data_IF_314865314728
#
_entry.id   IF_314865314728
#
_cell.length_a   1.000
_cell.length_b   1.000
_cell.length_c   1.000
_cell.angle_alpha   90.00
_cell.angle_beta   90.00
_cell.angle_gamma   90.00
#
_symmetry.space_group_name_H-M   'P 1'
#
loop_
_entity.id
_entity.type
_entity.pdbx_description
1 polymer ?
#
# COMPACT_ATOMS: atom_id res chain seq x y z
N UNK A 1 9.83 -9.43 -42.03
CA UNK A 1 8.91 -8.38 -41.65
C UNK A 1 8.12 -8.94 -40.38
N UNK A 2 8.70 -8.32 -39.06
CA UNK A 2 8.85 -8.76 -37.55
C UNK A 2 6.99 -8.96 -37.62
N UNK A 3 6.31 -9.26 -36.80
CA UNK A 3 4.88 -9.86 -36.72
C UNK A 3 4.09 -8.63 -35.94
N UNK A 4 3.68 -7.53 -36.71
CA UNK A 4 2.65 -6.71 -35.93
C UNK A 4 2.39 -6.53 -34.30
N UNK A 5 1.89 -8.07 -34.22
CA UNK A 5 1.72 -8.50 -32.36
C UNK A 5 3.32 -8.88 -31.64
N UNK A 6 4.23 -8.81 -32.12
CA UNK A 6 5.59 -8.94 -31.48
C UNK A 6 6.19 -7.29 -30.81
N UNK A 7 6.05 -6.85 -31.89
CA UNK A 7 5.82 -4.79 -31.97
C UNK A 7 5.07 -4.30 -30.81
N UNK A 8 3.54 -4.39 -30.43
CA UNK A 8 2.57 -4.42 -29.42
C UNK A 8 3.45 -5.34 -28.00
N UNK A 9 3.86 -6.37 -28.33
CA UNK A 9 4.10 -6.96 -26.94
C UNK A 9 5.58 -6.31 -26.54
N UNK A 10 6.55 -5.23 -27.39
CA UNK A 10 7.65 -4.71 -27.15
C UNK A 10 7.32 -3.22 -26.30
N UNK A 11 6.34 -2.98 -26.84
CA UNK A 11 5.61 -2.03 -26.84
C UNK A 11 5.14 -1.32 -25.20
N UNK A 12 4.45 -3.00 -24.37
CA UNK A 12 4.14 -2.99 -23.50
C UNK A 12 5.14 -4.00 -22.43
N UNK A 13 6.13 -4.17 -23.02
CA UNK A 13 6.95 -4.97 -22.16
C UNK A 13 8.04 -4.42 -21.17
N UNK A 14 8.17 -3.48 -21.55
CA UNK A 14 9.19 -2.42 -20.81
C UNK A 14 9.08 -1.69 -19.68
N UNK A 15 7.55 -1.85 -19.01
CA UNK A 15 7.77 -1.75 -17.33
C UNK A 15 7.62 -3.29 -16.46
N UNK A 16 9.02 -3.61 -16.26
CA UNK A 16 9.52 -4.38 -15.48
C UNK A 16 8.20 -4.09 -13.80
N UNK A 17 7.53 -5.28 -13.91
CA UNK A 17 6.60 -5.10 -13.07
C UNK A 17 7.33 -5.40 -11.36
N UNK A 18 8.19 -4.50 -11.19
CA UNK A 18 8.89 -5.10 -9.51
C UNK A 18 7.72 -4.67 -8.45
N UNK A 19 7.26 -6.27 -8.04
CA UNK A 19 6.71 -6.87 -7.28
C UNK A 19 7.27 -6.77 -5.40
N UNK A 20 7.06 -5.40 -4.61
CA UNK A 20 7.30 -5.43 -3.67
C UNK A 20 6.44 -6.23 -2.63
N UNK A 21 6.63 -7.33 -1.92
CA UNK A 21 5.53 -8.18 -0.79
C UNK A 21 6.02 -7.99 0.49
N UNK A 22 5.58 -7.49 1.31
CA UNK A 22 6.06 -7.37 3.09
C UNK A 22 5.38 -8.45 3.75
N UNK A 23 6.06 -9.70 4.37
CA UNK A 23 5.68 -10.76 5.06
C UNK A 23 5.56 -10.19 6.27
N UNK A 24 4.36 -10.53 7.41
CA UNK A 24 4.75 -10.10 8.82
C UNK A 24 3.79 -11.76 9.18
N UNK A 25 3.98 -11.35 10.87
CA UNK A 25 3.38 -12.58 12.03
C UNK A 25 4.33 -13.17 12.80
N UNK A 26 4.14 -13.57 13.41
CA UNK A 26 4.29 -14.61 14.47
C UNK A 26 5.94 -15.01 14.28
N UNK A 27 6.83 -15.32 15.01
CA UNK A 27 7.63 -16.64 14.58
C UNK A 27 7.64 -17.78 14.92
N UNK A 28 7.77 -19.09 13.80
CA UNK A 28 7.27 -20.37 13.51
C UNK A 28 6.17 -20.62 12.56
N UNK A 29 5.46 -19.36 12.29
CA UNK A 29 4.22 -19.56 11.38
C UNK A 29 4.66 -19.98 10.06
N UNK A 30 5.64 -20.59 9.58
CA UNK A 30 6.39 -21.04 8.39
C UNK A 30 6.45 -19.76 7.46
N UNK A 31 6.41 -18.45 8.02
CA UNK A 31 6.43 -17.33 6.74
C UNK A 31 8.09 -17.89 5.73
N UNK A 32 9.39 -17.66 6.17
CA UNK A 32 10.30 -17.99 5.48
C UNK A 32 10.22 -19.78 4.50
N UNK A 33 9.26 -20.60 5.15
CA UNK A 33 9.31 -21.56 4.48
C UNK A 33 8.05 -21.62 3.35
N UNK A 34 7.29 -20.67 3.58
CA UNK A 34 6.35 -20.16 2.59
C UNK A 34 7.21 -19.05 1.22
N UNK A 35 7.92 -18.11 2.33
CA UNK A 35 8.67 -17.55 0.85
C UNK A 35 9.70 -18.47 -0.14
N UNK A 36 10.25 -19.97 0.43
CA UNK A 36 10.84 -20.62 -0.29
C UNK A 36 10.02 -21.43 -1.62
N UNK A 37 9.17 -21.58 -0.85
CA UNK A 37 7.94 -22.48 -1.77
C UNK A 37 6.94 -21.36 -3.22
N UNK A 38 6.97 -20.49 -2.92
CA UNK A 38 7.02 -19.27 -3.58
C UNK A 38 7.85 -18.64 -4.85
N UNK A 39 8.63 -18.93 -4.42
CA UNK A 39 10.04 -18.80 -5.18
C UNK A 39 10.22 -20.00 -5.93
N UNK A 40 10.43 -20.97 -5.58
CA UNK A 40 10.62 -22.16 -5.81
C UNK A 40 12.14 -22.57 -5.54
N UNK A 41 12.82 -21.54 -5.20
CA UNK A 41 14.03 -21.96 -4.50
C UNK A 41 14.45 -21.57 -2.86
N UNK A 42 15.39 -22.23 -2.49
CA UNK A 42 15.66 -22.16 -1.00
C UNK A 42 16.59 -20.78 -0.54
N UNK A 43 16.16 -19.57 -0.58
CA UNK A 43 16.26 -18.43 -0.58
C UNK A 43 16.66 -17.94 0.67
N UNK A 44 15.95 -18.96 1.44
CA UNK A 44 16.35 -18.52 3.09
C UNK A 44 16.57 -19.72 3.52
N UNK A 45 17.74 -20.42 2.95
CA UNK A 45 18.84 -21.71 3.37
C UNK A 45 19.82 -20.99 4.88
N UNK A 46 19.36 -21.57 6.13
CA UNK A 46 20.10 -21.77 7.11
C UNK A 46 20.95 -20.31 7.96
N UNK A 47 20.23 -18.90 7.69
CA UNK A 47 20.84 -17.56 8.62
C UNK A 47 20.00 -17.55 9.46
N UNK A 48 18.60 -17.85 9.55
CA UNK A 48 17.84 -17.81 10.80
C UNK A 48 18.33 -18.74 11.98
N UNK A 49 18.80 -19.81 11.89
CA UNK A 49 19.20 -20.68 12.70
C UNK A 49 20.96 -20.37 13.55
N UNK A 50 21.53 -19.24 12.71
CA UNK A 50 22.63 -19.00 13.02
C UNK A 50 22.55 -17.46 14.21
N UNK A 51 21.90 -16.81 14.62
CA UNK A 51 21.23 -16.00 15.72
C UNK A 51 21.30 -16.80 17.22
N UNK A 52 22.56 -16.56 17.18
CA UNK A 52 23.13 -17.25 18.51
C UNK A 52 22.46 -17.74 19.87
N UNK A 53 22.95 -18.49 20.63
CA UNK A 53 22.87 -18.95 22.20
C UNK A 53 22.71 -17.22 22.79
N UNK A 54 21.63 -16.86 22.86
CA UNK A 54 21.66 -15.39 23.57
C UNK A 54 22.44 -15.62 24.18
N UNK A 55 23.94 -14.57 24.89
CA UNK A 55 25.08 -14.53 26.15
C UNK A 55 23.76 -14.18 27.27
N UNK A 56 23.82 -15.45 28.54
CA UNK A 56 23.27 -15.26 29.18
C UNK A 56 23.10 -13.56 29.77
N UNK A 57 24.13 -13.07 30.02
CA UNK A 57 24.13 -11.26 29.99
C UNK A 57 23.40 -10.39 29.40
N UNK A 58 22.69 -10.81 27.97
CA UNK A 58 21.90 -10.02 27.30
C UNK A 58 20.18 -9.87 26.81
N UNK A 59 20.16 -11.25 28.15
CA UNK A 59 19.02 -11.71 27.97
C UNK A 59 17.92 -10.42 28.40
N UNK A 60 17.93 -9.78 29.15
CA UNK A 60 17.52 -8.75 29.58
C UNK A 60 17.47 -7.27 28.73
N UNK A 61 17.76 -7.51 27.32
CA UNK A 61 17.13 -6.98 26.08
C UNK A 61 16.63 -7.88 25.01
N UNK A 62 15.40 -7.12 24.63
CA UNK A 62 14.75 -7.75 23.98
C UNK A 62 15.04 -7.16 22.47
N UNK A 63 15.09 -8.40 21.73
CA UNK A 63 16.19 -8.10 20.18
C UNK A 63 15.09 -7.14 19.67
N UNK A 64 15.91 -6.00 18.97
CA UNK A 64 15.36 -5.48 18.16
C UNK A 64 14.22 -6.00 16.89
N UNK A 65 13.38 -5.49 16.20
CA UNK A 65 12.74 -6.29 15.20
C UNK A 65 13.60 -5.52 13.71
N UNK A 66 14.99 -6.43 13.36
CA UNK A 66 15.33 -6.42 12.32
C UNK A 66 14.50 -6.49 10.80
N UNK A 67 14.46 -5.52 10.35
CA UNK A 67 14.08 -5.76 8.83
C UNK A 67 14.56 -6.65 7.96
N UNK A 68 14.32 -7.57 6.93
CA UNK A 68 15.26 -7.89 6.55
C UNK A 68 14.32 -7.71 4.98
N UNK A 69 15.25 -7.46 3.70
CA UNK A 69 14.96 -7.00 2.45
C UNK A 69 15.60 -8.38 1.46
N UNK A 70 15.08 -8.83 0.60
CA UNK A 70 15.88 -9.63 -0.18
C UNK A 70 14.84 -9.56 -1.16
N UNK A 71 16.11 -9.39 -2.61
CA UNK A 71 15.73 -9.23 -3.72
C UNK A 71 15.63 -10.70 -4.42
N UNK A 72 14.58 -11.39 -4.99
CA UNK A 72 14.64 -12.50 -6.25
C UNK A 72 13.56 -12.18 -7.14
N UNK A 73 14.81 -12.85 -8.36
CA UNK A 73 14.41 -13.07 -9.80
C UNK A 73 13.74 -14.29 -9.41
N UNK A 74 11.97 -14.46 -9.85
CA UNK A 74 11.32 -15.68 -10.17
C UNK A 74 11.95 -15.84 -11.81
N UNK A 75 11.78 -17.44 -11.81
CA UNK A 75 11.95 -17.67 -12.92
C UNK A 75 10.93 -18.37 -13.85
N UNK A 76 9.99 -17.89 -13.58
CA UNK A 76 8.51 -17.94 -14.08
C UNK A 76 8.32 -17.45 -15.67
N UNK A 77 7.94 -17.55 -16.24
CA UNK A 77 7.92 -17.45 -17.73
C UNK A 77 7.74 -16.04 -18.03
N UNK A 78 7.04 -15.24 -17.03
CA UNK A 78 7.06 -14.04 -16.71
C UNK A 78 8.22 -14.09 -16.00
N UNK A 79 9.51 -13.03 -15.96
CA UNK A 79 10.42 -12.68 -15.37
C UNK A 79 10.26 -10.97 -14.21
N UNK A 80 9.75 -11.46 -13.36
CA UNK A 80 9.03 -10.02 -12.66
C UNK A 80 10.13 -10.70 -11.39
N UNK A 81 10.70 -9.34 -11.36
CA UNK A 81 11.74 -9.33 -9.86
C UNK A 81 10.73 -8.97 -8.78
N UNK A 82 10.49 -9.78 -7.96
CA UNK A 82 9.72 -9.71 -6.65
C UNK A 82 11.01 -9.15 -5.07
N UNK A 83 10.49 -8.14 -5.07
CA UNK A 83 11.37 -7.72 -3.37
C UNK A 83 10.99 -8.29 -2.46
N UNK A 84 11.03 -9.21 -1.26
CA UNK A 84 10.14 -9.64 0.06
C UNK A 84 10.99 -9.06 0.92
N UNK A 85 10.07 -8.26 1.67
CA UNK A 85 10.77 -7.56 2.91
C UNK A 85 10.10 -8.56 4.02
N UNK A 86 11.17 -9.36 4.52
CA UNK A 86 10.58 -10.07 5.79
C UNK A 86 10.84 -9.48 6.98
N UNK A 87 9.84 -9.52 8.17
CA UNK A 87 9.68 -9.04 9.23
C UNK A 87 9.79 -10.27 10.31
N UNK A 88 11.04 -11.32 10.94
CA UNK A 88 11.41 -11.70 11.67
C UNK A 88 10.84 -11.18 12.99
N UNK A 89 9.99 -12.44 13.54
CA UNK A 89 9.47 -11.95 14.83
C UNK A 89 8.43 -11.07 15.58
N UNK A 90 7.81 -10.89 14.27
CA UNK A 90 6.59 -9.92 15.40
C UNK A 90 5.37 -10.42 16.11
N UNK A 91 5.68 -9.86 17.30
CA UNK A 91 4.94 -10.18 18.70
C UNK A 91 5.49 -11.54 19.37
N UNK A 92 7.06 -11.54 19.28
CA UNK A 92 7.90 -12.23 20.10
C UNK A 92 8.13 -11.98 21.47
N UNK A 93 8.49 -10.15 21.69
CA UNK A 93 8.97 -9.69 22.85
C UNK A 93 7.62 -9.71 23.41
N UNK A 94 8.79 -9.40 24.69
CA UNK A 94 7.68 -9.23 26.08
C UNK A 94 6.67 -8.05 26.07
N UNK A 95 7.26 -6.74 25.76
CA UNK A 95 6.62 -6.12 25.60
C UNK A 95 6.80 -5.69 23.95
N UNK A 96 5.99 -5.73 23.04
CA UNK A 96 5.74 -5.49 21.35
C UNK A 96 5.05 -4.37 21.56
N UNK A 97 4.40 -3.36 22.41
CA UNK A 97 3.61 -2.07 21.98
C UNK A 97 4.38 -1.43 20.86
N UNK A 98 5.60 -1.11 20.77
CA UNK A 98 6.26 -0.66 20.15
C UNK A 98 6.28 -1.02 18.87
N UNK A 99 6.28 -2.43 18.46
CA UNK A 99 6.45 -3.34 17.30
C UNK A 99 5.54 -2.61 16.02
N UNK A 100 4.31 -2.34 16.14
CA UNK A 100 3.52 -1.69 15.22
C UNK A 100 4.02 -0.51 14.79
N UNK A 101 4.43 0.58 15.30
CA UNK A 101 5.02 1.65 15.03
C UNK A 101 6.31 1.42 14.14
N UNK A 102 7.16 0.79 14.61
CA UNK A 102 8.44 0.85 13.85
C UNK A 102 8.23 0.38 12.29
N UNK A 103 7.13 -0.88 12.65
CA UNK A 103 6.16 -1.19 11.14
C UNK A 103 6.44 -0.19 10.30
N UNK A 104 5.49 0.78 10.75
CA UNK A 104 4.48 2.10 10.18
C UNK A 104 5.35 2.81 9.99
N UNK A 105 6.44 3.21 10.60
CA UNK A 105 7.31 4.25 10.39
C UNK A 105 8.45 3.79 9.08
N UNK A 106 8.77 2.15 9.26
CA UNK A 106 9.50 1.96 7.91
C UNK A 106 8.81 2.41 6.64
N UNK A 107 7.41 2.18 7.02
CA UNK A 107 6.99 2.04 5.34
C UNK A 107 6.78 3.72 4.54
N UNK A 108 6.56 4.45 6.27
CA UNK A 108 6.39 5.99 5.73
C UNK A 108 7.78 6.08 5.49
N UNK A 109 8.53 5.76 6.14
CA UNK A 109 10.20 6.24 5.20
C UNK A 109 10.42 5.55 3.67
N UNK A 110 9.69 4.60 3.24
CA UNK A 110 9.79 3.80 1.92
C UNK A 110 8.57 4.83 1.27
N UNK A 111 7.76 5.56 1.64
CA UNK A 111 6.94 6.69 0.85
C UNK A 111 7.73 8.08 0.84
N UNK A 112 8.16 8.16 1.69
CA UNK A 112 9.10 9.32 1.93
C UNK A 112 10.43 9.42 0.80
N UNK A 113 11.01 8.33 0.72
CA UNK A 113 12.03 7.92 -0.08
C UNK A 113 11.52 8.17 -1.79
N UNK A 114 10.62 8.00 -2.22
CA UNK A 114 10.07 8.27 -3.32
C UNK A 114 9.02 9.66 -3.24
N UNK A 115 8.73 9.91 -2.61
CA UNK A 115 8.09 11.80 -2.29
C UNK A 115 9.92 12.51 -2.67
N UNK A 116 11.17 12.17 -1.95
CA UNK A 116 12.01 12.64 -2.16
C UNK A 116 12.46 13.07 -3.69
N UNK A 117 12.50 11.66 -3.81
CA UNK A 117 12.89 11.68 -5.44
C UNK A 117 11.92 11.93 -6.54
N UNK A 118 10.59 12.45 -6.00
CA UNK A 118 9.68 13.21 -7.39
C UNK A 118 10.07 14.50 -6.98
N UNK A 119 10.12 14.96 -5.89
CA UNK A 119 10.66 16.43 -5.69
C UNK A 119 12.23 17.06 -6.30
N UNK A 120 12.88 15.95 -6.48
CA UNK A 120 14.08 16.00 -7.15
C UNK A 120 13.68 16.94 -8.55
N UNK A 121 14.56 17.96 -8.95
CA UNK A 121 14.81 18.59 -9.88
C UNK A 121 15.30 17.66 -10.92
N UNK A 122 16.58 17.31 -10.97
CA UNK A 122 16.91 16.48 -11.69
C UNK A 122 16.61 14.78 -11.39
N UNK A 123 15.58 14.60 -12.12
CA UNK A 123 14.91 13.22 -11.79
C UNK A 123 16.12 12.34 -12.79
N UNK A 124 15.82 10.70 -12.02
CA UNK A 124 16.41 9.57 -12.54
C UNK A 124 15.27 9.36 -13.55
N UNK A 125 15.84 9.00 -14.49
CA UNK A 125 14.11 8.31 -15.59
C UNK A 125 14.34 6.64 -15.32
N UNK A 126 14.69 6.22 -14.10
CA UNK A 126 15.01 5.08 -13.69
C UNK A 126 13.96 4.72 -12.33
N UNK A 127 12.76 4.44 -12.34
CA UNK A 127 11.76 4.76 -11.23
C UNK A 127 11.91 3.44 -10.52
N UNK A 128 12.92 3.88 -9.20
CA UNK A 128 12.96 2.94 -8.16
C UNK A 128 11.76 2.96 -7.69
N UNK A 129 10.91 2.13 -7.42
CA UNK A 129 9.32 1.98 -6.64
C UNK A 129 10.19 1.57 -5.78
N UNK A 130 10.20 2.53 -4.64
CA UNK A 130 10.16 1.81 -3.17
C UNK A 130 9.43 1.00 -2.31
N UNK A 131 8.00 1.55 -2.76
CA UNK A 131 6.95 1.63 -2.47
C UNK A 131 6.51 -0.24 -2.27
N UNK A 132 6.54 -0.93 -1.24
CA UNK A 132 5.41 -1.85 -0.77
C UNK A 132 4.47 -2.19 -1.01
N UNK A 133 3.62 -3.04 -2.00
CA UNK A 133 2.49 -2.73 -2.28
C UNK A 133 1.31 -3.59 -2.08
N UNK A 134 1.76 -4.68 -1.37
CA UNK A 134 1.33 -5.69 -0.45
C UNK A 134 1.60 -6.68 1.07
N UNK A 135 0.68 -6.57 1.57
CA UNK A 135 1.48 -6.86 3.17
C UNK A 135 0.57 -8.36 3.11
N UNK A 136 1.11 -9.65 3.49
CA UNK A 136 1.02 -11.13 3.97
C UNK A 136 0.86 -10.99 5.36
N UNK A 137 0.03 -10.93 6.01
CA UNK A 137 -0.11 -11.11 7.18
C UNK A 137 -0.61 -12.62 7.83
N UNK A 138 0.80 -13.33 8.49
CA UNK A 138 0.37 -14.57 9.26
C UNK A 138 -0.52 -14.59 10.60
N UNK A 139 -1.42 -15.16 10.27
CA UNK A 139 -2.43 -15.42 11.86
C UNK A 139 -1.79 -16.90 11.70
N UNK A 140 -1.94 -16.75 13.24
CA UNK A 140 -1.73 -17.88 13.94
C UNK A 140 -2.52 -18.87 13.62
N UNK A 141 -2.37 -20.48 13.73
CA UNK A 141 -3.73 -21.03 13.44
C UNK A 141 -4.37 -21.65 14.92
N UNK A 142 -5.55 -20.78 15.44
CA UNK A 142 -5.89 -20.87 16.63
C UNK A 142 -7.16 -20.96 16.78
N UNK A 143 -8.00 -21.69 17.21
CA UNK A 143 -9.77 -21.88 17.21
C UNK A 143 -10.40 -20.78 17.66
N UNK A 144 -9.89 -19.59 18.30
CA UNK A 144 -10.23 -18.55 19.14
C UNK A 144 -10.53 -17.46 18.36
N UNK A 145 -9.84 -17.02 17.14
CA UNK A 145 -10.43 -15.89 16.49
C UNK A 145 -9.04 -14.64 16.17
N UNK A 146 -8.53 -13.66 16.05
CA UNK A 146 -7.63 -12.74 16.20
C UNK A 146 -7.51 -12.60 17.61
N UNK A 147 -5.63 -12.45 17.73
CA UNK A 147 -5.29 -11.34 18.61
C UNK A 147 -5.53 -10.32 18.91
N UNK A 148 -5.44 -9.88 20.15
CA UNK A 148 -5.28 -8.55 19.96
C UNK A 148 -4.14 -7.64 19.78
N UNK A 149 -3.55 -8.37 19.76
CA UNK A 149 -1.87 -7.92 19.37
C UNK A 149 -1.60 -7.61 17.37
N UNK A 150 -2.63 -8.70 16.55
CA UNK A 150 -2.26 -9.28 15.22
C UNK A 150 -4.03 -8.06 14.85
N UNK A 151 -4.58 -7.47 15.91
CA UNK A 151 -5.94 -6.45 15.54
C UNK A 151 -5.19 -4.99 15.34
N UNK A 152 -4.43 -4.76 16.57
CA UNK A 152 -3.67 -3.42 16.42
C UNK A 152 -2.34 -2.98 15.63
N UNK A 153 -1.61 -4.04 15.14
CA UNK A 153 -1.15 -4.25 13.83
C UNK A 153 -1.62 -4.10 12.62
N UNK A 154 -2.65 -4.55 12.48
CA UNK A 154 -3.95 -5.07 10.87
C UNK A 154 -4.47 -3.57 10.96
N UNK A 155 -4.69 -3.11 12.43
CA UNK A 155 -5.33 -1.43 12.15
C UNK A 155 -4.39 -0.15 11.70
N UNK A 156 -3.09 -0.56 12.60
CA UNK A 156 -2.45 0.84 12.05
C UNK A 156 -1.89 0.76 10.36
N UNK A 157 -1.22 -0.63 10.15
CA UNK A 157 -1.13 -0.93 8.72
C UNK A 157 -2.15 -0.83 7.91
N UNK A 158 -3.34 -0.90 8.00
CA UNK A 158 -4.49 -0.80 7.00
C UNK A 158 -4.48 0.65 6.19
N UNK A 159 -3.87 1.53 7.21
CA UNK A 159 -4.21 3.01 5.85
C UNK A 159 -2.84 3.38 5.14
N UNK A 160 -1.98 2.20 4.79
CA UNK A 160 -0.62 2.45 4.65
C UNK A 160 -0.71 1.14 3.35
N UNK A 161 -1.11 -0.02 3.91
CA UNK A 161 -0.79 -1.17 3.17
C UNK A 161 -1.99 -2.08 2.57
N UNK A 162 -2.06 -2.64 1.28
CA UNK A 162 -3.37 -4.08 1.17
C UNK A 162 -2.22 -5.40 2.18
N UNK A 163 -3.36 -5.45 3.10
CA UNK A 163 -3.56 -6.58 3.70
C UNK A 163 -3.89 -7.34 3.55
N UNK A 164 -3.53 -8.52 3.08
CA UNK A 164 -4.09 -10.16 2.93
C UNK A 164 -3.52 -10.96 4.51
N UNK A 165 -4.77 -11.22 4.88
CA UNK A 165 -4.60 -12.26 5.94
C UNK A 165 -4.67 -13.59 5.56
N UNK A 166 -3.63 -14.33 5.69
CA UNK A 166 -2.86 -15.95 5.32
C UNK A 166 -3.39 -16.95 6.65
N UNK A 167 -4.06 -18.18 7.17
CA UNK A 167 -3.81 -18.71 8.42
C UNK A 167 -2.14 -19.22 8.16
N UNK A 168 -1.47 -19.51 8.93
CA UNK A 168 -0.29 -20.33 8.42
C UNK A 168 -0.58 -21.38 9.01
N UNK A 169 0.19 -22.86 8.87
CA UNK A 169 0.35 -23.94 9.47
C UNK A 169 -1.15 -24.07 9.48
N UNK A 170 -2.01 -24.39 8.27
CA UNK A 170 -3.46 -24.94 8.19
C UNK A 170 -3.33 -26.37 8.35
N UNK A 171 -2.38 -26.99 8.35
CA UNK A 171 -2.21 -28.56 9.01
C UNK A 171 -2.59 -28.90 10.23
N UNK A 172 -2.67 -27.92 11.21
CA UNK A 172 -2.35 -28.17 12.38
C UNK A 172 -4.13 -28.17 13.24
N UNK A 173 -5.12 -27.83 12.02
CA UNK A 173 -6.83 -27.60 12.15
C UNK A 173 -7.46 -28.74 11.19
N UNK A 174 -8.43 -29.27 11.75
CA UNK A 174 -8.80 -29.95 11.54
C UNK A 174 -10.24 -28.95 10.04
N UNK A 175 -10.57 -29.91 9.48
CA UNK A 175 -11.10 -28.77 8.13
C UNK A 175 -12.65 -28.12 8.97
N UNK A 176 -13.46 -28.80 10.11
CA UNK A 176 -14.00 -28.47 10.70
C UNK A 176 -13.75 -26.86 11.37
N UNK A 177 -12.52 -27.49 11.92
CA UNK A 177 -12.14 -26.52 13.32
C UNK A 177 -11.52 -24.76 12.10
N UNK A 178 -10.93 -25.10 10.68
CA UNK A 178 -10.60 -24.45 10.20
C UNK A 178 -11.64 -23.52 9.75
N UNK A 179 -12.75 -24.24 9.03
CA UNK A 179 -14.09 -22.84 8.61
C UNK A 179 -14.97 -22.43 10.02
N UNK A 180 -14.60 -23.03 10.68
CA UNK A 180 -15.33 -22.04 12.20
C UNK A 180 -13.98 -21.00 12.22
N UNK A 181 -12.64 -21.41 12.39
CA UNK A 181 -11.71 -20.17 12.92
C UNK A 181 -11.74 -19.36 11.66
N UNK A 182 -11.93 -19.05 10.15
CA UNK A 182 -12.20 -18.21 9.03
C UNK A 182 -13.68 -17.52 9.51
N UNK A 183 -14.67 -18.17 10.11
CA UNK A 183 -15.66 -17.12 10.40
C UNK A 183 -15.38 -16.41 11.58
N UNK A 184 -14.76 -16.82 12.52
CA UNK A 184 -14.35 -15.90 14.02
C UNK A 184 -13.50 -14.82 13.43
N UNK A 185 -12.45 -15.23 12.46
CA UNK A 185 -11.26 -14.28 12.08
C UNK A 185 -11.95 -13.23 11.14
N UNK A 186 -13.43 -13.59 10.38
CA UNK A 186 -13.74 -12.53 9.42
C UNK A 186 -14.64 -11.63 10.19
N UNK A 187 -15.24 -12.19 11.15
CA UNK A 187 -15.88 -11.58 12.20
C UNK A 187 -15.55 -10.31 13.48
N UNK A 188 -14.43 -10.72 13.23
CA UNK A 188 -13.33 -9.94 13.82
C UNK A 188 -12.96 -9.09 13.58
N UNK A 189 -12.44 -9.04 12.02
CA UNK A 189 -11.82 -8.30 11.55
C UNK A 189 -13.26 -6.89 10.76
N UNK A 190 -14.77 -7.70 10.57
CA UNK A 190 -15.77 -6.78 10.63
C UNK A 190 -16.13 -5.86 12.28
N UNK A 191 -16.10 -6.51 12.99
CA UNK A 191 -16.08 -5.88 14.22
C UNK A 191 -15.12 -4.71 14.64
N UNK A 192 -13.92 -4.93 14.05
CA UNK A 192 -13.15 -3.54 14.71
C UNK A 192 -12.46 -3.11 13.32
N UNK A 193 -13.29 -3.03 12.00
CA UNK A 193 -13.47 -2.37 11.32
C UNK A 193 -11.85 -2.36 10.66
N UNK A 194 -11.17 -3.75 9.81
CA UNK A 194 -9.65 -3.47 9.60
C UNK A 194 -9.63 -3.61 8.30
N UNK A 195 -9.21 -2.85 7.45
CA UNK A 195 -9.55 -2.68 6.10
C UNK A 195 -8.05 -3.33 5.95
N UNK A 196 -8.79 -4.40 4.81
CA UNK A 196 -8.47 -6.07 4.37
C UNK A 196 -8.66 -5.27 2.58
N UNK A 197 -7.64 -5.81 2.24
CA UNK A 197 -7.69 -5.99 0.44
C UNK A 197 -8.73 -6.45 -0.03
N UNK A 198 -9.79 -6.02 -0.49
CA UNK A 198 -11.35 -5.69 -0.81
C UNK A 198 -10.99 -6.89 -2.57
N UNK A 199 -10.96 -7.64 -2.98
CA UNK A 199 -10.95 -8.68 -4.05
C UNK A 199 -12.15 -8.29 -5.11
N UNK A 200 -13.12 -7.07 -4.77
CA UNK A 200 -13.48 -6.53 -5.49
C UNK A 200 -14.73 -7.43 -6.38
N UNK A 201 -15.72 -8.10 -5.89
CA UNK A 201 -16.10 -9.30 -6.45
C UNK A 201 -15.18 -10.19 -7.42
N UNK A 202 -14.20 -10.27 -7.96
CA UNK A 202 -13.58 -10.78 -9.14
C UNK A 202 -13.58 -12.22 -8.78
N UNK A 203 -14.41 -12.87 -9.73
CA UNK A 203 -14.07 -14.70 -9.68
C UNK A 203 -12.77 -15.16 -9.85
N UNK A 204 -12.81 -16.35 -9.38
CA UNK A 204 -11.32 -17.08 -9.33
C UNK A 204 -11.16 -17.46 -10.55
N UNK A 205 -12.59 -18.03 -11.12
CA UNK A 205 -12.15 -18.09 -12.54
C UNK A 205 -12.06 -16.99 -13.40
N UNK A 206 -11.48 -16.10 -13.43
CA UNK A 206 -10.86 -14.82 -14.17
C UNK A 206 -10.03 -14.85 -14.00
N UNK A 207 -9.57 -15.35 -12.99
CA UNK A 207 -7.86 -14.91 -12.17
C UNK A 207 -7.13 -16.41 -13.02
N UNK A 208 -7.60 -17.56 -13.07
CA UNK A 208 -7.15 -18.69 -13.43
C UNK A 208 -7.29 -18.67 -14.85
N UNK A 209 -8.43 -18.10 -15.99
CA UNK A 209 -8.31 -17.89 -17.00
C UNK A 209 -7.14 -17.31 -17.85
N UNK A 210 -6.91 -15.77 -17.03
CA UNK A 210 -5.62 -15.40 -17.53
C UNK A 210 -4.13 -15.88 -17.26
N UNK A 211 -3.75 -17.06 -16.77
CA UNK A 211 -3.29 -17.52 -16.49
C UNK A 211 -2.79 -19.28 -17.09
N UNK A 212 -3.57 -19.53 -17.84
CA UNK A 212 -3.66 -20.62 -18.80
C UNK A 212 -3.76 -21.76 -18.22
N UNK A 213 -4.16 -21.96 -16.62
CA UNK A 213 -4.13 -23.27 -16.12
C UNK A 213 -5.23 -24.16 -16.37
N UNK A 214 -4.45 -25.18 -16.80
CA UNK A 214 -5.95 -26.62 -17.17
C UNK A 214 -7.11 -26.53 -15.97
N UNK A 215 -7.00 -25.86 -14.73
CA UNK A 215 -7.82 -26.30 -13.86
C UNK A 215 -9.30 -25.48 -13.39
N UNK A 216 -9.29 -24.41 -14.95
CA UNK A 216 -10.54 -23.72 -15.31
C UNK A 216 -11.84 -23.92 -15.63
N UNK A 217 -12.08 -25.28 -15.51
CA UNK A 217 -13.00 -26.26 -15.93
C UNK A 217 -13.57 -26.70 -15.15
N UNK A 218 -13.22 -26.71 -13.50
CA UNK A 218 -13.59 -27.93 -12.40
C UNK A 218 -13.96 -26.65 -11.27
N UNK A 219 -13.38 -25.60 -10.57
CA UNK A 219 -13.53 -25.17 -10.03
C UNK A 219 -15.19 -24.31 -9.88
N UNK A 220 -15.63 -24.28 -9.07
CA UNK A 220 -16.98 -23.52 -9.32
C UNK A 220 -17.38 -22.26 -9.33
N UNK A 221 -18.22 -21.12 -9.06
CA UNK A 221 -18.23 -19.09 -9.46
C UNK A 221 -17.66 -19.35 -7.77
N UNK A 222 -16.65 -19.34 -7.06
CA UNK A 222 -16.61 -18.99 -5.77
C UNK A 222 -16.00 -17.33 -5.75
N UNK A 223 -16.16 -16.88 -5.12
CA UNK A 223 -15.83 -15.28 -5.09
C UNK A 223 -14.26 -15.48 -4.22
N UNK A 224 -13.10 -15.25 -4.76
CA UNK A 224 -11.82 -14.66 -4.03
C UNK A 224 -12.14 -14.45 -2.28
N UNK A 225 -13.37 -13.19 -2.24
CA UNK A 225 -13.51 -12.87 -1.05
C UNK A 225 -14.25 -13.86 -0.04
N UNK A 226 -14.50 -15.12 -0.55
CA UNK A 226 -15.24 -15.72 0.37
C UNK A 226 -14.31 -17.02 0.89
N UNK A 227 -12.91 -17.15 0.07
CA UNK A 227 -12.04 -17.92 0.53
C UNK A 227 -10.71 -17.67 1.33
N UNK A 228 -11.15 -15.85 1.71
CA UNK A 228 -10.26 -15.24 2.61
C UNK A 228 -10.95 -15.45 4.45
N UNK A 229 -10.42 -16.12 5.22
CA UNK A 229 -8.90 -15.72 4.99
C UNK A 229 -7.90 -16.98 4.52
N UNK A 230 -6.75 -16.90 3.79
CA UNK A 230 -6.33 -18.19 2.88
C UNK A 230 -5.95 -19.45 3.85
N UNK A 231 -5.96 -20.59 3.92
CA UNK A 231 -5.50 -21.23 4.88
C UNK A 231 -3.97 -21.94 3.62
N UNK A 232 -2.93 -21.73 4.59
CA UNK A 232 -1.86 -21.88 3.50
C UNK A 232 -0.91 -23.33 4.45
N UNK A 233 -0.65 -24.05 3.67
CA UNK A 233 0.60 -25.08 4.36
C UNK A 233 1.50 -25.02 3.27
N UNK A 234 2.59 -25.39 3.91
CA UNK A 234 4.43 -25.13 3.71
C UNK A 234 4.68 -26.11 3.38
N UNK A 235 6.15 -26.96 3.28
CA UNK A 235 6.76 -27.75 3.06
C UNK A 235 8.04 -27.83 2.50
N UNK A 236 8.95 -28.13 3.38
CA UNK A 236 10.32 -28.06 2.81
C UNK A 236 10.92 -29.04 1.73
N UNK A 237 10.05 -30.02 2.22
CA UNK A 237 10.76 -31.47 0.66
C UNK A 237 10.01 -31.06 -0.51
N UNK A 238 11.16 -31.13 -1.37
CA UNK A 238 10.44 -31.14 -2.70
C UNK A 238 10.58 -32.90 -3.55
N UNK A 239 9.58 -32.90 -3.77
CA UNK A 239 9.31 -34.41 -4.73
C UNK A 239 9.40 -33.94 -6.27
N UNK A 240 9.57 -34.80 -7.07
CA UNK A 240 9.51 -34.88 -8.57
C UNK A 240 8.29 -35.62 -8.67
N UNK A 241 7.19 -34.94 -8.94
CA UNK A 241 5.74 -35.90 -9.52
C UNK A 241 6.65 -36.73 -10.88
N UNK A 242 5.71 -38.01 -10.83
CA UNK A 242 5.44 -38.75 -12.17
C UNK A 242 5.55 -38.04 -13.80
N UNK A 243 5.20 -36.58 -13.59
CA UNK A 243 5.08 -35.90 -14.49
C UNK A 243 6.29 -34.68 -14.87
N UNK A 244 7.13 -34.94 -13.88
CA UNK A 244 8.47 -33.75 -13.85
C UNK A 244 8.21 -32.63 -13.34
N UNK A 245 7.16 -32.27 -13.18
CA UNK A 245 6.65 -31.03 -11.88
C UNK A 245 7.36 -31.14 -10.62
N UNK A 246 7.99 -30.35 -10.10
CA UNK A 246 8.07 -30.20 -8.77
C UNK A 246 8.17 -30.15 -7.47
N UNK A 247 6.42 -30.64 -6.48
CA UNK A 247 5.82 -30.46 -6.19
C UNK A 247 6.98 -30.54 -4.71
N UNK A 248 6.24 -29.06 -3.70
CA UNK A 248 6.28 -29.46 -2.53
C UNK A 248 5.42 -29.70 -2.03
N UNK A 249 5.85 -30.98 -0.76
CA UNK A 249 5.59 -32.28 0.20
C UNK A 249 5.97 -31.75 1.71
N UNK A 250 5.02 -31.99 2.52
CA UNK A 250 5.04 -32.36 4.17
C UNK A 250 4.92 -33.39 4.69
N UNK A 251 5.96 -34.26 4.79
CA UNK A 251 6.02 -35.88 5.43
C UNK A 251 5.57 -35.73 6.95
N UNK A 252 4.74 -36.46 7.17
CA UNK A 252 4.04 -36.93 8.42
C UNK A 252 4.34 -38.15 8.68
N UNK A 253 4.60 -38.71 9.96
CA UNK A 253 4.09 -40.08 10.36
C UNK A 253 3.20 -41.07 9.88
N UNK A 254 1.75 -40.28 9.21
CA UNK A 254 0.57 -40.79 9.24
C UNK A 254 0.33 -41.05 7.54
N UNK A 255 1.03 -39.57 7.16
CA UNK A 255 0.72 -39.82 5.38
C UNK A 255 1.77 -38.34 5.09
N UNK A 256 1.65 -38.10 3.74
CA UNK A 256 2.38 -37.05 2.80
C UNK A 256 1.26 -36.00 2.95
N UNK A 257 1.61 -34.79 2.45
CA UNK A 257 0.99 -33.50 2.42
C UNK A 257 1.25 -32.94 1.45
N UNK A 258 0.86 -32.44 -0.44
CA UNK A 258 1.15 -31.59 -0.79
C UNK A 258 0.76 -30.14 -0.76
N UNK A 259 1.54 -29.83 -0.88
CA UNK A 259 0.77 -28.00 -0.77
C UNK A 259 0.89 -27.42 -2.06
N UNK A 260 0.73 -27.99 -3.03
CA UNK A 260 -0.29 -27.87 -4.38
C UNK A 260 -1.03 -28.75 -4.41
N UNK A 261 -1.60 -29.54 -3.71
CA UNK A 261 -3.00 -29.69 -3.83
C UNK A 261 -4.17 -28.80 -3.17
N UNK A 262 -4.75 -28.68 -4.61
CA UNK A 262 -6.56 -27.45 -4.34
C UNK A 262 -7.43 -27.64 -3.38
N UNK A 263 -7.60 -29.42 -2.90
CA UNK A 263 -8.33 -29.99 -1.76
C UNK A 263 -7.59 -29.37 -0.69
N UNK A 264 -6.60 -29.63 -0.28
CA UNK A 264 -5.65 -29.64 1.29
C UNK A 264 -5.23 -28.17 1.39
N UNK A 265 -4.92 -27.25 0.86
CA UNK A 265 -4.21 -25.72 0.90
C UNK A 265 -4.54 -24.94 -0.47
N UNK A 266 -4.76 -23.82 0.08
CA UNK A 266 -5.11 -22.56 -0.49
C UNK A 266 -3.82 -22.47 -1.33
N UNK A 267 -2.65 -22.60 -1.05
CA UNK A 267 -1.32 -22.04 -1.81
C UNK A 267 -1.15 -21.99 -3.14
N UNK A 268 -2.12 -22.90 -3.95
CA UNK A 268 -1.56 -22.44 -5.54
C UNK A 268 -2.92 -20.66 -5.63
N UNK A 269 -3.75 -20.47 -4.59
CA UNK A 269 -4.68 -19.56 -5.51
C UNK A 269 -4.33 -18.40 -4.39
N UNK A 270 -3.36 -18.79 -3.58
CA UNK A 270 -2.67 -17.33 -3.43
C UNK A 270 -1.36 -17.24 -3.89
N UNK A 271 -0.58 -17.87 -5.08
CA UNK A 271 0.64 -17.48 -5.66
C UNK A 271 0.21 -17.08 -6.88
N UNK A 272 -1.34 -17.79 -7.52
CA UNK A 272 -1.96 -17.28 -9.01
C UNK A 272 -2.44 -15.75 -8.60
N UNK A 273 -2.86 -15.46 -7.10
CA UNK A 273 -3.32 -14.09 -7.19
C UNK A 273 -2.14 -13.20 -6.74
N UNK A 274 -0.82 -13.33 -6.31
CA UNK A 274 -0.41 -12.68 -5.86
C UNK A 274 0.50 -12.28 -6.99
N UNK A 275 1.07 -13.52 -7.92
CA UNK A 275 1.85 -13.29 -9.42
C UNK A 275 1.20 -13.33 -10.49
N UNK A 276 -0.06 -13.22 -10.08
CA UNK A 276 -0.84 -13.51 -11.77
C UNK A 276 -1.47 -11.89 -11.95
N UNK A 277 -3.26 -12.14 -11.46
CA UNK A 277 -4.14 -11.27 -12.00
C UNK A 277 -4.07 -10.26 -10.96
N UNK A 278 -4.08 -10.12 -10.20
CA UNK A 278 -3.90 -9.15 -8.97
C UNK A 278 -3.04 -8.17 -8.98
N UNK A 279 -1.66 -8.51 -9.13
CA UNK A 279 -0.64 -7.97 -8.96
C UNK A 279 -0.68 -5.89 -9.45
N UNK A 280 -1.56 -5.88 -10.54
CA UNK A 280 -1.45 -4.32 -10.91
C UNK A 280 -2.50 -3.82 -10.21
N UNK A 281 -3.15 -4.54 -9.78
CA UNK A 281 -5.08 -3.89 -9.11
C UNK A 281 -3.78 -2.99 -7.58
N UNK A 282 -3.34 -4.25 -6.88
CA UNK A 282 -2.22 -4.09 -5.69
C UNK A 282 -2.03 -3.01 -6.12
N UNK A 283 -0.84 -2.31 -7.09
CA UNK A 283 0.21 -1.62 -7.53
C UNK A 283 -0.79 -0.56 -7.65
N UNK A 284 -1.87 -0.46 -8.55
CA UNK A 284 -2.87 1.04 -8.32
C UNK A 284 -3.40 1.30 -7.51
N UNK A 285 -3.85 0.44 -6.28
CA UNK A 285 -4.13 1.17 -4.95
C UNK A 285 -3.22 1.25 -3.96
N UNK A 286 -2.10 1.09 -4.46
CA UNK A 286 -1.08 1.33 -3.84
C UNK A 286 -0.66 3.02 -3.92
N UNK A 287 -0.61 3.21 -5.10
CA UNK A 287 -0.11 4.36 -6.00
C UNK A 287 -1.58 5.31 -5.66
N UNK A 288 -2.96 5.13 -6.00
CA UNK A 288 -3.53 6.02 -6.33
C UNK A 288 -4.47 6.09 -4.74
N UNK A 289 -4.55 5.46 -4.14
CA UNK A 289 -4.93 5.19 -2.29
C UNK A 289 -3.73 5.55 -1.69
N UNK A 290 -2.48 4.88 -1.43
CA UNK A 290 -2.25 4.93 0.01
C UNK A 290 -1.09 6.19 -0.60
N UNK A 291 -0.36 5.91 -1.47
CA UNK A 291 1.00 6.75 -1.59
C UNK A 291 0.24 8.58 -2.36
N UNK A 292 -0.64 8.70 -2.84
CA UNK A 292 -1.24 9.56 -2.54
C UNK A 292 -1.90 10.68 -1.27
N UNK A 293 -2.79 9.67 -0.59
CA UNK A 293 -3.19 9.79 0.47
C UNK A 293 -2.35 10.83 1.46
N UNK A 294 -0.94 9.63 1.58
CA UNK A 294 0.55 9.97 2.00
C UNK A 294 0.99 10.82 1.43
N UNK A 295 1.27 11.35 0.41
CA UNK A 295 1.88 12.88 -0.48
C UNK A 295 0.68 13.96 0.06
N UNK A 296 -0.73 13.83 -0.01
CA UNK A 296 -1.39 14.90 0.28
C UNK A 296 -1.51 15.43 1.54
N UNK A 297 -1.06 14.69 2.29
CA UNK A 297 -0.41 14.39 3.92
C UNK A 297 0.71 15.33 4.10
N UNK A 298 1.90 14.80 3.69
CA UNK A 298 3.17 15.42 3.32
C UNK A 298 3.61 16.96 2.79
N UNK A 299 2.62 16.86 1.28
CA UNK A 299 2.48 18.10 1.50
C UNK A 299 1.95 19.11 1.81
N UNK A 300 0.86 18.81 2.36
CA UNK A 300 -0.41 20.22 3.37
C UNK A 300 0.64 20.17 4.55
N UNK A 301 1.13 19.12 5.49
CA UNK A 301 2.39 19.42 6.26
C UNK A 301 3.04 20.50 6.44
N UNK A 302 3.84 20.21 5.34
CA UNK A 302 5.23 21.14 4.42
C UNK A 302 4.91 22.94 3.99
N UNK A 303 3.14 22.79 4.02
CA UNK A 303 3.03 24.22 3.40
C UNK A 303 2.81 24.94 4.93
N UNK A 304 1.88 24.61 5.61
CA UNK A 304 1.97 24.68 7.27
C UNK A 304 3.53 25.12 7.63
N UNK A 305 4.18 24.76 7.87
CA UNK A 305 5.83 24.94 7.97
C UNK A 305 6.40 26.27 7.27
N UNK A 306 6.02 26.30 5.83
CA UNK A 306 6.59 27.80 5.29
C UNK A 306 6.02 28.65 5.59
N UNK A 307 4.48 29.23 6.39
CA UNK A 307 3.79 30.38 6.02
C UNK A 307 3.87 30.94 7.38
N UNK A 308 4.80 30.22 8.47
CA UNK A 308 4.96 30.98 9.97
C UNK A 308 6.26 30.46 10.52
N UNK A 309 7.46 31.02 9.91
CA UNK A 309 8.58 31.18 10.64
C UNK A 309 9.47 32.19 10.58
N UNK A 310 9.40 32.87 11.70
CA UNK A 310 10.37 34.52 11.99
C UNK A 310 11.79 33.51 11.44
N UNK A 311 12.58 35.18 10.71
CA UNK A 311 13.40 35.02 9.80
C UNK A 311 14.70 34.24 10.35
N UNK A 312 15.03 33.33 9.67
CA UNK A 312 16.72 32.42 10.66
C UNK A 312 17.21 33.28 9.02
N UNK A 313 17.63 34.66 9.11
CA UNK A 313 19.16 35.02 8.34
C UNK A 313 20.11 34.77 9.35
N UNK A 314 20.77 33.84 8.60
CA UNK A 314 22.21 33.45 8.36
C UNK A 314 23.17 34.66 8.58
N UNK A 315 23.41 35.04 9.86
CA UNK A 315 24.68 36.27 9.76
C UNK A 315 25.93 36.12 9.67
N UNK A 316 26.47 35.32 8.50
CA UNK A 316 27.85 35.35 8.44
C UNK A 316 28.47 35.82 6.53
N UNK A 317 27.68 36.79 6.21
CA UNK A 317 28.35 37.50 5.02
C UNK A 317 28.26 38.72 5.06
N UNK A 318 28.26 39.87 5.91
CA UNK A 318 28.22 40.49 6.06
C UNK A 318 29.87 41.77 6.00
N UNK A 319 31.38 41.29 5.78
CA UNK A 319 32.32 41.42 6.18
C UNK A 319 33.39 41.34 5.06
N UNK A 320 33.04 41.81 4.07
CA UNK A 320 34.67 42.63 2.92
C UNK A 320 33.86 43.37 1.97
N UNK A 321 33.54 44.73 2.20
CA UNK A 321 33.84 45.67 0.99
C UNK A 321 35.12 46.14 1.58
N UNK A 322 35.86 46.26 0.97
CA UNK A 322 37.32 47.26 0.17
C UNK A 322 38.39 46.45 -0.18
N UNK A 323 38.49 46.82 -1.05
CA UNK A 323 39.97 46.05 -1.90
C UNK A 323 39.46 45.50 -3.17
N UNK A 324 39.69 46.68 -4.12
CA UNK A 324 39.12 46.90 -6.09
C UNK A 324 40.31 45.76 -6.70
N UNK A 325 39.41 45.06 -7.63
CA UNK A 325 40.23 45.20 -8.83
C UNK A 325 39.42 44.62 -10.11
N UNK A 326 40.18 45.22 -11.55
CA UNK A 326 39.03 45.71 -12.61
C UNK A 326 39.73 44.17 -12.84
N UNK A 327 38.70 43.06 -13.39
CA UNK A 327 38.80 42.93 -15.01
C UNK A 327 37.59 42.21 -15.63
N UNK A 328 36.85 42.87 -16.79
CA UNK A 328 36.18 42.70 -17.80
C UNK A 328 35.34 41.03 -18.19
N UNK A 329 34.21 41.70 -18.96
CA UNK A 329 33.89 40.77 -19.86
C UNK A 329 32.07 40.02 -19.35
N UNK A 330 31.62 40.61 -19.82
CA UNK A 330 30.09 40.40 -20.96
C UNK A 330 29.36 40.72 -20.14
N UNK A 331 28.51 41.48 -21.27
CA UNK A 331 26.88 42.03 -21.78
C UNK A 331 25.98 40.69 -21.54
N UNK A 332 25.03 40.19 -20.88
CA UNK A 332 23.90 39.70 -21.22
C UNK A 332 22.82 40.19 -20.63
N UNK A 333 21.96 41.10 -21.36
CA UNK A 333 20.53 41.92 -20.51
C UNK A 333 19.41 40.87 -20.45
N UNK A 334 18.74 41.30 -19.54
CA UNK A 334 17.43 40.57 -19.80
C UNK A 334 16.77 39.92 -20.70
N UNK A 335 16.72 38.86 -20.18
CA UNK A 335 15.36 37.86 -20.27
C UNK A 335 14.57 36.95 -19.00
N UNK A 336 13.83 36.65 -18.60
CA UNK A 336 13.10 36.25 -17.34
C UNK A 336 12.24 37.00 -16.44
N UNK A 337 11.93 37.94 -16.79
CA UNK A 337 10.51 38.61 -16.15
C UNK A 337 9.41 38.71 -16.68
N UNK A 338 8.73 37.58 -17.62
CA UNK A 338 7.43 38.06 -18.98
C UNK A 338 6.31 37.39 -18.29
N UNK A 339 6.59 36.15 -17.55
CA UNK A 339 5.79 35.04 -17.33
C UNK A 339 4.47 35.23 -15.97
N UNK A 340 4.76 36.03 -14.82
CA UNK A 340 4.20 36.10 -13.84
C UNK A 340 3.31 37.47 -14.16
N UNK A 341 3.17 38.54 -15.03
CA UNK A 341 2.21 39.27 -15.27
C UNK A 341 0.48 39.17 -15.40
N UNK A 342 0.35 38.27 -16.37
CA UNK A 342 -1.40 37.93 -17.10
C UNK A 342 -2.08 37.58 -16.00
N UNK A 343 -1.52 36.89 -14.98
CA UNK A 343 -2.35 36.45 -13.96
C UNK A 343 -3.30 37.42 -13.29
N UNK A 344 -2.64 38.10 -12.48
CA UNK A 344 -2.25 39.46 -12.02
C UNK A 344 -3.75 40.15 -11.89
N UNK A 345 -3.25 40.71 -13.71
CA UNK A 345 -4.31 41.60 -14.05
C UNK A 345 -5.60 41.03 -14.40
N UNK A 346 -5.92 40.16 -14.60
CA UNK A 346 -6.89 39.49 -14.64
C UNK A 346 -7.44 39.18 -13.28
N UNK A 347 -7.04 38.91 -12.33
CA UNK A 347 -7.65 38.90 -10.99
C UNK A 347 -8.28 40.00 -10.73
N UNK A 348 -7.78 41.43 -10.84
CA UNK A 348 -7.84 42.59 -11.25
C UNK A 348 -8.98 43.10 -11.72
N UNK A 349 -9.38 42.92 -12.40
CA UNK A 349 -10.08 42.62 -13.70
C UNK A 349 -11.43 42.37 -13.09
N UNK A 350 -11.48 40.71 -12.74
CA UNK A 350 -13.01 40.27 -12.17
C UNK A 350 -13.06 40.73 -10.64
N UNK A 351 -12.08 41.18 -9.96
CA UNK A 351 -12.41 41.87 -8.47
C UNK A 351 -13.19 43.40 -8.54
N UNK A 352 -12.77 44.19 -9.92
CA UNK A 352 -13.55 45.32 -9.79
C UNK A 352 -15.03 44.76 -10.80
N UNK A 353 -15.15 43.91 -11.06
CA UNK A 353 -16.41 43.49 -11.66
C UNK A 353 -17.26 42.97 -10.67
N UNK A 354 -16.44 41.89 -9.99
CA UNK A 354 -17.50 41.33 -8.81
C UNK A 354 -18.00 42.61 -7.70
N UNK A 355 -16.60 43.72 -7.28
CA UNK A 355 -17.28 44.63 -6.79
C UNK A 355 -18.83 45.57 -7.29
N UNK A 356 -18.52 45.69 -9.02
CA UNK A 356 -19.67 46.33 -9.43
C UNK A 356 -20.93 45.61 -9.12
N UNK A 357 -21.05 44.20 -9.58
CA UNK A 357 -21.93 43.54 -8.69
C UNK A 357 -22.75 43.47 -7.52
N UNK A 358 -21.80 43.80 -6.51
CA UNK A 358 -22.15 43.60 -5.28
C UNK A 358 -23.04 44.71 -4.81
N UNK A 359 -22.20 46.09 -5.53
CA UNK A 359 -22.80 47.39 -5.73
C UNK A 359 -24.30 47.46 -5.92
N UNK A 360 -24.68 46.60 -7.39
CA UNK A 360 -26.10 46.74 -8.06
C UNK A 360 -26.73 45.83 -7.44
N UNK A 361 -26.48 44.84 -6.78
CA UNK A 361 -26.98 43.88 -5.61
C UNK A 361 -27.42 44.73 -4.11
N UNK A 362 -27.07 45.10 -3.62
CA UNK A 362 -26.80 46.29 -2.34
C UNK A 362 -28.10 47.27 -2.85
N UNK A 363 -28.19 48.06 -4.10
CA UNK A 363 -28.92 49.30 -4.71
C UNK A 363 -30.16 48.00 -4.71
N UNK A 364 -30.65 47.13 -5.33
CA UNK A 364 -31.55 46.32 -5.49
C UNK A 364 -32.18 45.83 -4.16
N UNK A 365 -31.30 45.85 -3.43
CA UNK A 365 -32.21 45.58 -2.16
C UNK A 365 -32.55 46.60 -1.55
N UNK A 366 -32.24 47.79 -1.75
CA UNK A 366 -32.50 49.33 -1.07
C UNK A 366 -33.53 49.12 -2.08
N UNK A 367 -33.79 48.86 -2.89
CA UNK A 367 -35.02 49.71 -3.26
C UNK A 367 -36.41 48.44 -2.89
N UNK A 368 -36.23 46.93 -2.87
CA UNK A 368 -36.67 46.03 -2.12
C UNK A 368 -37.21 46.47 -1.00
N UNK A 369 -36.65 46.68 -0.24
CA UNK A 369 -36.58 47.42 1.33
C UNK A 369 -37.57 48.45 1.41
N UNK A 370 -38.06 49.56 0.50
CA UNK A 370 -38.58 50.45 0.06
C UNK A 370 -39.64 50.18 -0.18
N UNK A 371 -40.14 49.26 -1.68
CA UNK A 371 -40.92 49.18 -1.89
C UNK A 371 -42.16 47.86 -0.80
N UNK A 372 -41.38 47.34 -0.01
CA UNK A 372 -42.24 46.70 1.35
C UNK A 372 -42.44 47.17 2.65
N UNK A 373 -42.37 48.47 2.21
CA UNK A 373 -42.87 50.08 3.43
C UNK A 373 -43.95 50.59 2.81
N UNK A 374 -44.81 50.01 1.72
CA UNK A 374 -45.79 50.74 1.41
C UNK A 374 -47.00 49.45 1.25
N UNK A 375 -47.09 48.76 2.38
CA UNK A 375 -49.05 48.27 2.14
C UNK A 375 -49.39 48.54 3.44
N UNK A 376 -50.75 49.04 2.99
CA UNK A 376 -51.28 49.28 4.75
C UNK A 376 -52.20 47.80 4.57
N UNK A 377 -52.52 47.44 5.55
CA UNK A 377 -53.45 45.94 6.28
C UNK A 377 -55.08 46.50 6.03
N UNK A 378 -55.64 45.31 5.67
CA UNK A 378 -57.29 45.50 4.95
C UNK A 378 -57.78 44.13 6.45
N UNK A 379 -58.24 45.18 7.41
CA UNK A 379 -58.84 44.58 8.45
C UNK A 379 -59.99 45.21 8.40
N UNK A 380 -60.96 45.42 7.81
CA UNK A 380 -62.43 45.85 8.32
C UNK A 380 -63.32 45.86 7.09
N UNK A 381 -63.69 44.94 7.21
CA UNK A 381 -65.12 45.11 6.24
C UNK A 381 -65.79 44.08 5.95
N UNK A 382 -65.96 43.45 7.26
CA UNK A 382 -67.04 42.07 6.87
C UNK A 382 -67.83 41.94 8.29
N UNK A 383 -68.77 42.87 8.20
CA UNK A 383 -69.67 42.92 9.23
C UNK A 383 -71.25 44.41 8.65
N UNK A 384 -71.85 44.31 7.67
CA UNK A 384 -72.79 44.88 7.46
C UNK A 384 -73.78 44.09 6.48
N UNK A 385 -75.14 43.62 6.63
CA UNK A 385 -76.04 43.63 5.50
C UNK A 385 -75.96 42.36 4.75
N UNK A 386 -76.67 41.36 4.70
CA UNK A 386 -77.54 40.61 4.40
C UNK A 386 -77.28 39.76 2.85
#
# INVERSE_FOLDING_TARGET
MPNTSEMRRRRNGNKEYRLRMLVLGERGLGKSTFLNNLCGKLIFSEQVKSDAVPDASQAHVSPDVKIITEQVELDDERTTPVDIILVPGCGDCIDNTSTPEKIKDYLDAQFDLVLNEELRIKRSRVDTDSKAHVCIYFIRATSRGLRDFDIEVMKQLGDRINIIPVIGKADMLTEKELQLNKQLIMRDIKMHKINVFDFKNDKLQDSLLEVGSPLSSQCPDIYISEMLPFAVICGNTEIISSDGQKNHARNYRWGQLLVEDSANSDFIFLKNILLGSHLQELKDVTNDVFYENYRTKMLLSKKFNSDYGPGFLDPDLSGSIIGGRRRNAFSVSTSQKEDYIPFSKEMEEKNKIIKAYQQKIEALEKMLKSTSSEDPSPETCLESAI
#
